data_IF_709000690738
#
_entry.id   IF_709000690738
#
_cell.length_a   1.000
_cell.length_b   1.000
_cell.length_c   1.000
_cell.angle_alpha   90.00
_cell.angle_beta   90.00
_cell.angle_gamma   90.00
#
_symmetry.space_group_name_H-M   'P 1'
#
loop_
_entity.id
_entity.type
_entity.pdbx_description
1 polymer ?
#
# COMPACT_ATOMS: atom_id res chain seq x y z
N UNK A 1 -0.34 24.18 -47.52
CA UNK A 1 0.19 23.15 -46.34
C UNK A 1 -0.40 22.39 -45.90
N UNK A 2 -0.63 21.24 -45.99
CA UNK A 2 -1.59 20.24 -45.02
C UNK A 2 -0.92 19.42 -44.06
N UNK A 3 -0.86 20.54 -42.73
CA UNK A 3 -0.74 20.10 -41.52
C UNK A 3 -0.94 18.54 -40.78
N UNK A 4 0.22 18.00 -40.76
CA UNK A 4 -0.22 16.69 -40.21
C UNK A 4 -0.86 16.86 -38.69
N UNK A 5 -1.93 16.40 -38.61
CA UNK A 5 -2.43 16.37 -36.85
C UNK A 5 -1.64 16.04 -35.97
N UNK A 6 -1.17 16.78 -35.35
CA UNK A 6 -0.38 16.31 -33.90
C UNK A 6 -0.99 15.69 -32.99
N UNK A 7 -0.96 14.04 -33.13
CA UNK A 7 -1.79 13.40 -31.92
C UNK A 7 -1.18 13.75 -30.55
N UNK A 8 -1.63 14.53 -30.08
CA UNK A 8 -1.60 14.88 -28.26
C UNK A 8 -2.44 13.50 -28.03
N UNK A 9 -1.38 12.44 -27.64
CA UNK A 9 -1.38 11.22 -26.97
C UNK A 9 -1.54 12.13 -25.27
N UNK A 10 -3.02 12.08 -24.43
CA UNK A 10 -3.05 12.15 -23.36
C UNK A 10 -1.63 11.41 -22.53
N UNK A 11 -0.87 12.47 -21.49
CA UNK A 11 0.06 12.08 -21.11
C UNK A 11 -0.37 11.30 -19.89
N UNK A 12 -0.40 10.01 -19.67
CA UNK A 12 -1.00 9.38 -18.40
C UNK A 12 -0.14 9.86 -16.91
N UNK A 13 -0.82 10.58 -15.84
CA UNK A 13 -0.45 10.52 -15.04
C UNK A 13 0.10 9.64 -14.29
N UNK A 14 1.07 9.12 -13.57
CA UNK A 14 0.95 8.38 -12.26
C UNK A 14 1.49 9.05 -11.49
N UNK A 15 0.65 9.54 -9.83
CA UNK A 15 1.11 9.93 -8.59
C UNK A 15 0.95 8.85 -7.72
N UNK A 16 1.95 8.60 -7.17
CA UNK A 16 1.74 8.11 -5.76
C UNK A 16 1.90 8.39 -4.46
N UNK A 17 1.44 8.31 -3.46
CA UNK A 17 1.60 8.62 -1.98
C UNK A 17 2.88 8.22 -1.22
N UNK A 18 3.13 9.03 -0.77
CA UNK A 18 4.50 8.63 0.62
C UNK A 18 3.82 7.96 1.85
N UNK A 19 4.35 6.81 1.77
CA UNK A 19 3.96 5.85 3.18
C UNK A 19 4.87 5.93 4.46
N UNK A 20 4.19 5.88 5.52
CA UNK A 20 4.81 5.98 6.80
C UNK A 20 4.68 4.55 7.16
N UNK A 21 5.51 3.53 8.09
CA UNK A 21 5.42 2.41 8.21
C UNK A 21 6.23 2.44 9.35
N UNK A 22 5.29 1.75 10.79
CA UNK A 22 5.47 1.68 12.01
C UNK A 22 5.65 0.41 12.19
N UNK A 23 6.89 -0.15 13.07
CA UNK A 23 7.30 -1.49 13.60
C UNK A 23 7.16 -1.86 15.33
N UNK A 24 6.49 -2.87 15.54
CA UNK A 24 6.16 -3.47 16.96
C UNK A 24 7.47 -4.37 17.18
N UNK A 25 8.05 -4.33 18.37
CA UNK A 25 8.48 -5.85 18.57
C UNK A 25 7.47 -6.86 19.29
N UNK A 26 7.70 -7.64 18.45
CA UNK A 26 6.06 -9.12 19.05
C UNK A 26 6.83 -10.29 19.19
N UNK A 27 6.55 -10.62 20.25
CA UNK A 27 6.90 -11.93 20.70
C UNK A 27 8.57 -12.00 21.10
N UNK A 28 8.95 -10.74 21.28
CA UNK A 28 10.70 -10.67 22.05
C UNK A 28 11.57 -11.28 20.78
N UNK A 29 10.72 -11.16 19.53
CA UNK A 29 11.81 -11.28 18.27
C UNK A 29 11.48 -10.92 16.77
N UNK A 30 10.49 -10.58 16.57
CA UNK A 30 10.03 -9.80 15.38
C UNK A 30 9.63 -8.41 15.44
N UNK A 31 10.36 -7.63 14.63
CA UNK A 31 10.03 -5.96 14.61
C UNK A 31 8.68 -5.97 12.69
N UNK A 32 7.72 -6.40 13.33
CA UNK A 32 6.22 -6.13 12.30
C UNK A 32 6.10 -5.00 11.95
N UNK A 33 5.32 -5.27 11.18
CA UNK A 33 5.14 -3.79 10.42
C UNK A 33 3.55 -4.07 11.69
N UNK A 34 2.71 -2.93 11.87
CA UNK A 34 1.83 -2.96 12.96
C UNK A 34 0.62 -1.87 12.68
N UNK A 35 1.32 -0.50 11.42
CA UNK A 35 0.85 0.55 11.07
C UNK A 35 1.48 1.12 10.32
N UNK A 36 0.49 1.33 9.16
CA UNK A 36 0.83 2.07 7.89
C UNK A 36 0.04 3.41 7.78
N UNK A 37 0.58 4.70 7.57
CA UNK A 37 0.14 5.74 7.12
C UNK A 37 0.43 6.83 5.74
N UNK A 38 -0.43 7.25 5.26
CA UNK A 38 0.01 8.35 4.17
C UNK A 38 -1.16 8.79 4.60
N UNK A 39 -1.03 10.62 4.45
CA UNK A 39 -2.38 11.41 4.60
C UNK A 39 -1.31 12.92 4.27
N UNK A 40 -1.54 12.61 2.52
CA UNK A 40 -1.14 13.98 2.07
C UNK A 40 -1.48 14.39 0.60
N UNK A 41 -1.85 15.86 0.38
CA UNK A 41 -2.13 15.71 -0.71
C UNK A 41 -1.48 15.77 -2.21
N UNK A 42 -2.16 14.43 -3.13
CA UNK A 42 -1.67 14.78 -4.30
C UNK A 42 -1.80 15.59 -5.11
N UNK A 43 -0.86 16.22 -6.30
CA UNK A 43 -1.03 17.08 -6.97
C UNK A 43 -0.59 16.18 -8.90
N UNK A 44 -1.47 16.52 -9.57
CA UNK A 44 -1.85 16.06 -10.84
C UNK A 44 -2.03 17.84 -11.56
N UNK A 45 -1.62 17.70 -13.07
CA UNK A 45 -0.99 18.44 -13.39
C UNK A 45 -2.25 19.52 -13.68
N UNK A 46 -3.67 18.88 -13.86
CA UNK A 46 -4.47 19.90 -14.48
C UNK A 46 -5.77 19.98 -13.33
N UNK A 47 -5.41 19.27 -12.06
CA UNK A 47 -6.47 19.52 -10.83
C UNK A 47 -6.09 20.47 -9.58
N UNK A 48 -6.89 20.81 -9.21
CA UNK A 48 -6.18 21.15 -7.44
C UNK A 48 -5.73 20.22 -6.94
N UNK A 49 -5.00 19.93 -6.08
CA UNK A 49 -4.53 18.77 -4.95
C UNK A 49 -5.75 18.32 -4.39
N UNK A 50 -5.32 16.98 -4.80
CA UNK A 50 -6.83 16.15 -3.71
C UNK A 50 -6.11 15.26 -2.66
N UNK A 51 -6.43 15.67 -1.70
CA UNK A 51 -5.99 15.05 0.08
C UNK A 51 -6.59 13.86 0.21
N UNK A 52 -5.42 12.69 0.14
CA UNK A 52 -5.40 11.16 0.32
C UNK A 52 -5.37 10.94 1.51
N UNK A 53 -6.14 10.41 2.73
CA UNK A 53 -5.55 9.29 3.70
C UNK A 53 -5.77 7.95 3.50
N UNK A 54 -4.62 7.06 3.87
CA UNK A 54 -4.69 5.99 3.42
C UNK A 54 -3.76 5.42 5.36
N UNK A 55 -4.88 4.68 5.79
CA UNK A 55 -4.28 3.75 6.97
C UNK A 55 -4.42 2.52 6.89
N UNK A 56 -3.51 1.25 6.76
CA UNK A 56 -3.50 0.23 7.37
C UNK A 56 -3.22 -0.45 8.51
N UNK A 57 -4.04 -1.24 9.55
CA UNK A 57 -3.59 -1.58 10.85
C UNK A 57 -3.57 -2.91 10.79
N UNK A 58 -2.64 -3.36 10.86
CA UNK A 58 -2.31 -4.81 11.06
C UNK A 58 -2.52 -5.68 12.08
N UNK A 59 -3.53 -6.71 12.52
CA UNK A 59 -4.17 -6.99 13.81
C UNK A 59 -3.97 -8.69 14.11
N UNK A 60 -3.67 -8.86 15.25
CA UNK A 60 -4.08 -10.47 15.31
C UNK A 60 -3.12 -11.45 14.42
N UNK A 61 -1.76 -11.10 14.68
CA UNK A 61 -0.34 -11.79 13.91
C UNK A 61 -0.85 -13.01 14.55
N UNK A 62 -0.61 -14.09 13.37
CA UNK A 62 -0.40 -15.73 13.98
C UNK A 62 0.66 -15.93 13.05
N UNK A 63 1.32 -16.80 14.09
CA UNK A 63 2.75 -17.80 13.03
C UNK A 63 1.46 -19.13 12.69
N UNK A 64 1.54 -19.50 11.51
CA UNK A 64 1.56 -20.92 11.10
C UNK A 64 2.89 -21.49 11.15
N UNK A 65 3.12 -22.45 12.50
CA UNK A 65 4.26 -23.30 12.46
C UNK A 65 3.81 -24.60 10.77
N UNK A 66 5.69 -24.72 9.82
CA UNK A 66 5.35 -25.96 9.46
C UNK A 66 4.82 -27.02 10.23
N UNK A 67 3.77 -27.42 9.62
CA UNK A 67 2.97 -28.78 10.18
C UNK A 67 1.66 -28.61 10.89
N UNK A 68 1.46 -26.94 11.30
CA UNK A 68 -0.23 -26.63 11.64
C UNK A 68 -0.82 -27.51 11.06
N UNK A 69 -0.75 -28.09 10.26
CA UNK A 69 -2.09 -28.39 8.87
C UNK A 69 -2.73 -30.16 9.03
N UNK A 70 -1.54 -30.96 9.95
CA UNK A 70 -1.97 -31.79 10.19
C UNK A 70 -2.84 -32.81 11.63
N UNK A 71 -3.35 -31.83 12.14
CA UNK A 71 -3.45 -32.61 13.54
C UNK A 71 -5.03 -32.18 13.93
N UNK A 72 -6.00 -32.74 12.65
CA UNK A 72 -7.22 -33.06 12.84
C UNK A 72 -7.73 -34.22 11.84
N UNK A 73 -7.91 -35.12 12.03
CA UNK A 73 -8.15 -36.78 12.12
C UNK A 73 -7.12 -37.80 12.48
N UNK A 74 -7.56 -38.23 13.52
CA UNK A 74 -7.38 -39.45 13.99
C UNK A 74 -8.93 -40.32 14.68
N UNK A 75 -9.58 -40.71 14.14
CA UNK A 75 -11.14 -41.70 14.59
C UNK A 75 -10.76 -42.21 16.24
#
# INVERSE_FOLDING_TARGET
MNGRPVQNKPVQEEVSPTFVTYREFIDGQYWLPTYVRSDEPLQFNYTEAVHIREVIKYTNYRRTAPGAAAAQSRP
#
